data_IF_440218772910
#
_entry.id   IF_440218772910
#
_cell.length_a   1.000
_cell.length_b   1.000
_cell.length_c   1.000
_cell.angle_alpha   90.00
_cell.angle_beta   90.00
_cell.angle_gamma   90.00
#
_symmetry.space_group_name_H-M   'P 1'
#
loop_
_entity.id
_entity.type
_entity.pdbx_description
1 polymer ?
#
# COMPACT_ATOMS: atom_id res chain seq x y z
N UNK A 1 -22.13 13.34 27.08
CA UNK A 1 -21.49 14.55 26.67
C UNK A 1 -20.21 14.28 26.45
N UNK A 2 -19.84 13.56 25.29
CA UNK A 2 -17.90 13.45 25.45
C UNK A 2 -17.52 14.15 23.55
N UNK A 3 -17.24 15.22 23.53
CA UNK A 3 -16.49 15.45 22.60
C UNK A 3 -15.23 14.88 22.01
N UNK A 4 -15.63 14.45 20.98
CA UNK A 4 -15.28 13.81 20.00
C UNK A 4 -13.78 14.61 19.43
N UNK A 5 -12.53 14.13 19.49
CA UNK A 5 -11.18 14.79 19.21
C UNK A 5 -11.53 15.16 17.16
N UNK A 6 -11.91 15.95 16.87
CA UNK A 6 -11.85 16.23 15.11
C UNK A 6 -10.46 15.95 14.44
N UNK A 7 -10.63 14.99 13.69
CA UNK A 7 -9.39 15.27 13.14
C UNK A 7 -9.96 15.42 11.55
N UNK A 8 -8.91 16.71 10.67
CA UNK A 8 -9.82 16.91 9.56
C UNK A 8 -8.35 16.12 8.47
N UNK A 9 -8.98 15.54 7.35
CA UNK A 9 -7.69 14.93 6.38
C UNK A 9 -8.07 15.88 5.08
N UNK A 10 -6.36 16.61 5.31
CA UNK A 10 -5.86 18.01 4.30
C UNK A 10 -5.37 17.46 3.46
N UNK A 11 -5.66 17.68 1.95
CA UNK A 11 -4.31 17.47 1.23
C UNK A 11 -3.98 18.25 0.63
N UNK A 12 -2.27 18.16 0.62
CA UNK A 12 -1.09 18.68 -0.22
C UNK A 12 -0.44 18.31 -0.96
N UNK A 13 -0.56 18.57 -2.05
CA UNK A 13 0.34 18.23 -3.23
C UNK A 13 0.64 16.57 -3.50
N UNK A 14 -0.71 15.75 -3.53
CA UNK A 14 -1.23 14.10 -4.07
C UNK A 14 -0.44 13.60 -2.16
N UNK A 15 -0.83 14.30 -1.25
CA UNK A 15 -0.48 13.73 0.18
C UNK A 15 -1.91 13.80 0.89
N UNK A 16 -2.26 12.96 1.29
CA UNK A 16 -3.75 13.53 2.66
C UNK A 16 -2.81 12.77 4.03
N UNK A 17 -3.03 14.37 4.76
CA UNK A 17 -2.27 14.55 5.43
C UNK A 17 -3.69 14.35 6.70
N UNK A 18 -3.48 13.90 8.16
CA UNK A 18 -4.67 14.48 9.19
C UNK A 18 -4.25 15.28 10.01
N UNK A 19 -4.96 16.63 9.95
CA UNK A 19 -4.44 17.68 10.75
C UNK A 19 -5.74 17.74 11.95
N UNK A 20 -4.74 17.84 13.69
CA UNK A 20 -5.50 18.20 14.37
C UNK A 20 -6.42 19.68 14.61
N UNK A 21 -7.03 19.92 14.50
CA UNK A 21 -8.35 20.63 15.17
C UNK A 21 -7.70 22.01 15.06
N UNK A 22 -6.52 21.82 16.17
CA UNK A 22 -5.52 22.96 16.74
C UNK A 22 -5.20 23.86 15.65
N UNK A 23 -4.83 23.46 14.43
CA UNK A 23 -4.04 24.43 13.44
C UNK A 23 -2.66 23.73 13.69
N UNK A 24 -2.20 22.60 13.65
CA UNK A 24 -0.85 22.10 13.74
C UNK A 24 -0.27 20.99 12.64
N UNK A 25 -0.20 21.70 11.46
CA UNK A 25 0.09 20.45 10.55
C UNK A 25 1.59 20.37 10.61
N UNK A 26 1.65 18.96 10.66
CA UNK A 26 3.38 18.63 11.07
C UNK A 26 3.09 17.81 9.29
N UNK A 27 3.57 18.52 8.75
CA UNK A 27 4.03 18.36 6.80
C UNK A 27 5.22 18.10 6.70
N UNK A 28 5.65 16.82 7.03
CA UNK A 28 7.19 16.22 6.23
C UNK A 28 6.96 16.14 5.23
N UNK A 29 7.63 17.23 4.40
CA UNK A 29 7.85 18.08 2.96
C UNK A 29 8.76 16.35 2.53
N UNK A 30 8.59 15.51 1.79
CA UNK A 30 9.29 14.83 0.96
C UNK A 30 9.35 15.54 -0.56
N UNK A 31 10.52 15.51 -0.84
CA UNK A 31 10.72 16.23 -2.01
C UNK A 31 10.96 15.37 -2.99
N UNK A 32 10.26 16.36 -4.51
CA UNK A 32 10.22 15.54 -5.80
C UNK A 32 9.07 14.57 -6.10
N UNK A 33 7.90 14.38 -6.80
CA UNK A 33 7.41 14.23 -8.02
C UNK A 33 7.52 12.85 -8.37
N UNK A 34 7.31 11.71 -7.46
CA UNK A 34 7.06 10.34 -7.33
C UNK A 34 6.15 10.34 -6.80
N UNK A 35 5.13 9.46 -7.58
CA UNK A 35 3.86 9.01 -7.85
C UNK A 35 2.94 8.80 -5.78
N UNK A 36 2.31 9.55 -5.44
CA UNK A 36 1.31 9.80 -4.26
C UNK A 36 0.46 8.32 -4.50
N UNK A 37 0.91 7.12 -3.95
CA UNK A 37 -0.03 5.54 -4.00
C UNK A 37 -0.32 5.93 -2.44
N UNK A 38 0.07 6.89 -1.43
CA UNK A 38 -0.84 6.44 0.00
C UNK A 38 -1.69 7.66 0.42
N UNK A 39 -2.74 6.82 0.91
CA UNK A 39 -2.86 7.37 2.15
C UNK A 39 -2.13 7.24 3.65
N UNK A 40 -2.03 8.45 3.98
CA UNK A 40 -0.78 8.89 5.26
C UNK A 40 -1.90 9.41 6.66
N UNK A 41 -1.72 9.46 7.99
CA UNK A 41 -1.73 8.00 8.12
C UNK A 41 -2.46 6.57 7.83
N UNK A 42 -2.25 5.44 7.59
CA UNK A 42 -2.38 4.64 6.95
C UNK A 42 -4.05 4.20 8.05
N UNK A 43 -3.88 4.20 9.27
CA UNK A 43 -4.54 3.85 10.23
C UNK A 43 -5.82 4.60 10.29
N UNK A 44 -5.90 6.07 9.69
CA UNK A 44 -6.54 6.92 10.06
C UNK A 44 -7.30 6.95 8.85
N UNK A 45 -6.83 6.51 7.39
CA UNK A 45 -7.57 6.10 6.37
C UNK A 45 -8.52 5.28 6.16
N UNK A 46 -8.00 4.04 6.93
CA UNK A 46 -8.27 2.92 7.03
C UNK A 46 -9.87 2.64 7.79
N UNK A 47 -9.97 3.89 8.93
CA UNK A 47 -10.53 4.37 10.04
C UNK A 47 -12.18 4.91 9.21
N UNK A 48 -11.34 6.07 8.50
CA UNK A 48 -12.79 6.95 7.48
C UNK A 48 -13.35 5.86 6.70
N UNK A 49 -12.45 4.79 5.97
CA UNK A 49 -13.31 4.02 4.73
C UNK A 49 -14.39 3.23 5.58
N UNK A 50 -13.65 2.43 6.67
CA UNK A 50 -14.54 1.64 7.55
C UNK A 50 -15.91 2.36 7.75
N UNK A 51 -15.68 3.11 8.14
CA UNK A 51 -17.56 4.14 9.06
C UNK A 51 -18.34 4.03 7.73
N UNK A 52 -17.88 4.36 6.31
CA UNK A 52 -19.11 4.65 5.05
C UNK A 52 -19.72 3.01 4.82
N UNK A 53 -18.28 2.12 4.60
CA UNK A 53 -18.64 0.91 4.59
C UNK A 53 -19.75 0.10 5.84
N UNK A 54 -19.23 0.26 7.14
CA UNK A 54 -20.47 -0.29 8.02
C UNK A 54 -21.57 0.32 8.13
N UNK A 55 -22.20 1.37 7.47
CA UNK A 55 -23.08 2.10 7.59
C UNK A 55 -23.71 2.30 6.10
N UNK A 56 -23.24 1.51 4.67
CA UNK A 56 -24.47 1.30 4.06
C UNK A 56 -24.03 -0.67 3.94
N UNK A 57 -23.69 -1.22 4.14
CA UNK A 57 -23.67 -2.71 3.89
C UNK A 57 -24.82 -3.33 3.70
N UNK A 58 -25.50 -3.04 3.43
CA UNK A 58 -27.45 -3.48 2.73
C UNK A 58 -27.86 -4.80 2.13
N UNK A 59 -26.28 -4.66 1.57
CA UNK A 59 -26.66 -6.32 0.49
C UNK A 59 -25.64 -7.23 0.44
N UNK A 60 -25.95 -8.20 0.48
CA UNK A 60 -24.73 -9.24 0.54
C UNK A 60 -23.60 -9.69 -0.53
N UNK A 61 -22.81 -8.67 -0.36
CA UNK A 61 -22.12 -8.17 -1.03
C UNK A 61 -20.38 -9.18 -0.80
N UNK A 62 -20.38 -10.29 -1.28
CA UNK A 62 -19.05 -11.25 -1.54
C UNK A 62 -17.93 -10.47 -1.26
N UNK A 63 -17.60 -9.69 -2.93
CA UNK A 63 -16.84 -8.63 -2.14
C UNK A 63 -17.01 -6.98 -2.93
N UNK A 64 -15.84 -6.71 -2.84
CA UNK A 64 -16.01 -4.97 -3.41
C UNK A 64 -16.45 -5.51 -4.95
N UNK A 65 -15.69 -5.86 -5.31
CA UNK A 65 -16.34 -5.85 -7.45
C UNK A 65 -17.58 -6.15 -7.47
N UNK A 66 -18.48 -7.04 -6.51
CA UNK A 66 -19.62 -7.11 -6.85
C UNK A 66 -20.61 -6.16 -6.83
N UNK A 67 -20.05 -4.62 -5.74
CA UNK A 67 -20.76 -3.90 -5.82
C UNK A 67 -21.04 -3.11 -6.80
N UNK A 68 -22.52 -2.58 -7.25
CA UNK A 68 -23.05 -1.49 -8.01
C UNK A 68 -21.79 -0.69 -7.97
N UNK A 69 -21.80 0.54 -9.09
CA UNK A 69 -21.50 1.12 -9.28
C UNK A 69 -21.80 2.78 -8.59
N UNK A 70 -23.04 2.52 -8.39
CA UNK A 70 -24.26 3.10 -7.91
C UNK A 70 -23.79 3.19 -6.51
N UNK A 71 -23.73 1.96 -5.51
CA UNK A 71 -23.50 1.86 -4.53
C UNK A 71 -22.18 2.31 -3.98
N UNK A 72 -20.59 2.29 -4.88
CA UNK A 72 -19.77 2.43 -4.92
C UNK A 72 -19.86 4.02 -5.23
N UNK A 73 -20.42 4.60 -5.59
CA UNK A 73 -20.99 6.07 -5.37
C UNK A 73 -21.68 6.37 -4.04
N UNK A 74 -22.25 5.96 -3.53
CA UNK A 74 -22.81 6.33 -2.68
C UNK A 74 -21.69 5.98 -1.07
N UNK A 75 -20.95 5.18 -1.15
CA UNK A 75 -19.88 4.69 -0.13
C UNK A 75 -18.86 6.18 -0.29
N UNK A 76 -18.16 6.58 -1.71
CA UNK A 76 -17.43 7.72 -2.16
C UNK A 76 -18.31 8.83 -1.93
N UNK A 77 -19.06 9.13 -1.93
CA UNK A 77 -19.61 10.53 -1.08
C UNK A 77 -19.73 10.55 0.49
N UNK A 78 -19.85 9.86 0.58
CA UNK A 78 -19.68 9.57 2.32
C UNK A 78 -18.51 9.50 2.66
N UNK A 79 -17.64 8.91 1.96
CA UNK A 79 -16.10 9.25 2.14
C UNK A 79 -15.54 10.61 2.17
N UNK A 80 -16.18 11.22 1.24
CA UNK A 80 -15.59 12.63 0.15
C UNK A 80 -15.39 13.84 1.24
N UNK A 81 -14.25 14.51 1.54
CA UNK A 81 -14.09 15.50 2.13
C UNK A 81 -13.80 16.58 1.18
N UNK A 82 -13.28 17.56 1.34
CA UNK A 82 -12.82 18.57 0.72
C UNK A 82 -11.50 18.33 0.20
N UNK A 83 -11.29 18.28 -0.96
CA UNK A 83 -9.93 18.23 -1.73
C UNK A 83 -9.93 19.06 -2.80
N UNK A 84 -8.80 18.98 -4.05
CA UNK A 84 -8.89 19.52 -5.19
C UNK A 84 -9.35 18.48 -6.17
N UNK A 85 -9.98 19.36 -7.16
CA UNK A 85 -10.61 18.87 -8.04
C UNK A 85 -10.18 17.55 -9.01
N UNK A 86 -8.66 18.37 -9.21
CA UNK A 86 -7.21 17.47 -10.02
C UNK A 86 -6.75 16.75 -9.40
N UNK A 87 -7.06 16.25 -8.43
CA UNK A 87 -6.78 14.88 -7.35
C UNK A 87 -7.74 13.89 -7.23
N UNK A 88 -9.10 14.73 -7.32
CA UNK A 88 -10.23 13.50 -7.32
C UNK A 88 -10.37 11.84 -7.83
N UNK A 89 -9.59 12.32 -9.21
CA UNK A 89 -9.54 10.63 -10.19
C UNK A 89 -8.67 9.90 -9.41
N UNK A 90 -7.66 10.29 -8.84
CA UNK A 90 -6.45 9.31 -8.21
C UNK A 90 -6.71 9.28 -6.67
N UNK A 91 -7.02 10.14 -5.90
CA UNK A 91 -7.74 9.95 -4.85
C UNK A 91 -9.32 8.05 -4.84
N UNK A 92 -9.72 8.76 -5.54
CA UNK A 92 -11.12 8.04 -5.99
C UNK A 92 -10.68 6.39 -6.50
N UNK A 93 -8.97 6.43 -7.34
CA UNK A 93 -8.42 5.06 -7.63
C UNK A 93 -7.96 4.33 -5.96
N UNK A 94 -7.54 5.73 -5.42
CA UNK A 94 -7.14 4.91 -4.10
C UNK A 94 -7.85 4.23 -2.89
N UNK A 95 -9.04 5.12 -2.73
CA UNK A 95 -9.89 4.54 -2.20
C UNK A 95 -10.82 2.70 -2.77
N UNK A 96 -11.06 3.10 -3.80
CA UNK A 96 -11.83 2.16 -4.29
C UNK A 96 -10.60 0.92 -3.88
N UNK A 97 -9.27 0.65 -4.02
CA UNK A 97 -8.37 -0.08 -3.73
C UNK A 97 -8.59 -0.49 -2.17
N UNK A 98 -8.09 0.47 -1.65
CA UNK A 98 -8.11 0.45 0.24
C UNK A 98 -9.22 -0.09 0.98
N UNK A 99 -10.19 0.49 0.04
CA UNK A 99 -11.76 -0.16 0.36
C UNK A 99 -11.73 -1.86 -0.06
N UNK A 100 -11.68 -2.37 -1.26
CA UNK A 100 -11.41 -3.60 -1.35
C UNK A 100 -10.51 -4.50 -0.80
N UNK A 101 -9.22 -4.29 -0.36
CA UNK A 101 -8.55 -4.62 0.95
C UNK A 101 -9.60 -4.80 2.27
N UNK A 102 -9.82 -3.63 2.80
CA UNK A 102 -10.39 -3.53 4.17
C UNK A 102 -11.73 -4.09 4.22
N UNK A 103 -12.45 -4.01 3.07
CA UNK A 103 -13.45 -4.95 3.68
C UNK A 103 -13.65 -6.27 3.12
N UNK A 104 -12.26 -7.07 2.54
CA UNK A 104 -11.96 -8.37 2.29
C UNK A 104 -11.61 -8.91 4.29
N UNK A 105 -10.13 -7.69 4.72
CA UNK A 105 -9.98 -8.24 5.98
C UNK A 105 -11.26 -8.33 7.03
N UNK A 106 -12.17 -7.30 7.22
CA UNK A 106 -12.96 -7.25 8.02
C UNK A 106 -13.85 -8.81 7.86
N UNK A 107 -14.06 -9.18 6.82
CA UNK A 107 -14.57 -10.15 6.21
C UNK A 107 -13.61 -11.34 6.61
N UNK A 108 -12.82 -11.44 6.87
CA UNK A 108 -11.72 -12.59 7.18
C UNK A 108 -11.52 -12.92 8.88
N UNK A 109 -11.61 -11.90 9.04
CA UNK A 109 -11.12 -11.35 10.31
C UNK A 109 -12.92 -12.12 11.01
N UNK A 110 -14.02 -11.33 10.81
CA UNK A 110 -15.09 -12.56 11.57
C UNK A 110 -15.29 -13.52 10.72
N UNK A 111 -14.97 -14.23 10.14
CA UNK A 111 -14.71 -15.91 9.76
C UNK A 111 -13.67 -16.35 10.93
N UNK A 112 -12.73 -16.05 10.70
CA UNK A 112 -11.86 -16.51 11.70
C UNK A 112 -12.66 -16.37 13.08
N UNK A 113 -13.20 -15.10 13.73
CA UNK A 113 -13.42 -15.46 14.94
C UNK A 113 -15.20 -16.27 14.79
N UNK A 114 -15.30 -16.30 13.91
CA UNK A 114 -16.94 -17.37 13.81
C UNK A 114 -18.06 -16.71 14.39
N UNK A 115 -17.79 -15.06 14.14
CA UNK A 115 -18.75 -14.21 14.64
C UNK A 115 -19.16 -13.43 13.25
N UNK A 116 -20.73 -13.09 13.45
CA UNK A 116 -21.12 -12.37 12.43
C UNK A 116 -20.62 -10.86 12.99
N UNK A 117 -20.48 -9.84 12.42
CA UNK A 117 -19.96 -8.88 12.99
C UNK A 117 -21.24 -7.68 12.69
N UNK A 118 -21.95 -6.80 14.17
CA UNK A 118 -22.88 -6.02 14.40
C UNK A 118 -23.52 -5.05 13.50
N UNK A 119 -22.79 -4.60 12.35
CA UNK A 119 -23.07 -4.16 11.36
C UNK A 119 -23.47 -5.03 10.14
N UNK A 120 -23.37 -6.28 10.23
CA UNK A 120 -24.31 -7.00 9.27
C UNK A 120 -25.11 -7.49 9.52
N UNK A 121 -26.63 -7.29 8.48
CA UNK A 121 -27.91 -8.33 8.87
C UNK A 121 -27.50 -9.57 9.07
N UNK A 122 -28.42 -10.37 9.43
CA UNK A 122 -28.40 -11.97 9.89
C UNK A 122 -28.35 -12.11 8.53
N UNK A 123 -29.76 -11.67 8.03
CA UNK A 123 -29.63 -12.62 6.67
C UNK A 123 -28.79 -12.80 5.54
N UNK A 124 -27.73 -10.81 5.59
CA UNK A 124 -27.15 -10.42 5.09
C UNK A 124 -26.17 -11.66 4.81
N UNK A 125 -25.79 -12.22 6.58
CA UNK A 125 -24.77 -12.82 7.28
C UNK A 125 -24.45 -14.04 6.34
N UNK A 126 -25.59 -14.95 6.46
CA UNK A 126 -26.44 -16.51 6.00
C UNK A 126 -26.13 -16.31 4.69
N UNK A 127 -26.33 -15.18 3.55
CA UNK A 127 -26.42 -15.04 2.30
C UNK A 127 -24.63 -15.22 1.62
N UNK A 128 -23.66 -14.56 2.93
CA UNK A 128 -22.14 -14.23 2.54
C UNK A 128 -21.84 -15.76 3.03
N UNK A 129 -22.26 -16.68 4.23
CA UNK A 129 -21.52 -17.75 4.64
C UNK A 129 -22.37 -18.81 3.27
N UNK A 130 -23.36 -18.95 3.02
CA UNK A 130 -23.25 -19.68 2.10
C UNK A 130 -22.82 -19.74 0.62
N UNK A 131 -22.54 -18.13 0.42
CA UNK A 131 -21.51 -18.15 -0.84
C UNK A 131 -20.14 -18.77 -0.55
N UNK A 132 -19.66 -18.64 0.67
CA UNK A 132 -18.56 -18.85 0.72
C UNK A 132 -17.97 -20.34 1.45
N UNK A 133 -19.15 -21.26 1.82
CA UNK A 133 -19.08 -22.80 1.95
C UNK A 133 -19.74 -23.02 0.88
N UNK A 134 -20.08 -22.69 -0.65
CA UNK A 134 -20.07 -22.92 -2.17
C UNK A 134 -18.60 -23.54 -2.15
N UNK A 135 -18.89 -24.79 -3.26
CA UNK A 135 -17.90 -26.12 -3.39
C UNK A 135 -16.94 -25.20 -4.36
N UNK A 136 -17.57 -24.48 -5.30
CA UNK A 136 -16.94 -23.96 -6.69
C UNK A 136 -15.61 -22.55 -5.40
N UNK A 137 -16.03 -22.08 -4.79
CA UNK A 137 -15.60 -20.84 -3.66
C UNK A 137 -14.43 -21.71 -2.85
N UNK A 138 -14.61 -22.58 -2.58
CA UNK A 138 -13.67 -23.58 -1.46
C UNK A 138 -12.65 -24.05 -2.50
N UNK A 139 -12.86 -24.45 -3.76
CA UNK A 139 -11.95 -25.30 -4.57
C UNK A 139 -10.76 -23.80 -5.28
N UNK A 140 -11.41 -22.59 -5.11
CA UNK A 140 -10.70 -21.44 -5.75
C UNK A 140 -10.07 -20.91 -4.46
N UNK A 141 -10.38 -20.99 -3.14
CA UNK A 141 -9.66 -20.75 -2.11
C UNK A 141 -8.02 -21.48 -2.30
N UNK A 142 -8.88 -23.03 -2.26
CA UNK A 142 -7.74 -23.80 -2.03
C UNK A 142 -6.59 -23.79 -2.95
N UNK A 143 -7.00 -23.32 -4.40
CA UNK A 143 -6.22 -23.70 -5.22
C UNK A 143 -5.08 -21.69 -5.33
N UNK A 144 -5.33 -20.79 -4.60
CA UNK A 144 -5.05 -19.68 -4.27
C UNK A 144 -3.95 -19.73 -3.22
N UNK A 145 -4.37 -20.22 -1.94
CA UNK A 145 -3.68 -20.85 -1.24
C UNK A 145 -2.64 -21.50 -1.05
N UNK A 146 -2.61 -22.83 -2.13
CA UNK A 146 -1.65 -24.04 -2.99
C UNK A 146 -0.98 -22.73 -3.40
N UNK A 147 -1.38 -21.94 -4.09
CA UNK A 147 -0.39 -21.37 -4.99
C UNK A 147 0.46 -20.07 -4.31
N UNK A 148 -0.30 -19.63 -2.83
CA UNK A 148 0.66 -18.62 -1.62
C UNK A 148 1.80 -19.58 -1.00
N UNK A 149 1.24 -20.76 -0.84
CA UNK A 149 2.46 -21.56 0.13
C UNK A 149 3.36 -22.54 -1.10
N UNK A 150 3.25 -22.21 -2.55
CA UNK A 150 4.52 -22.44 -2.93
C UNK A 150 5.80 -21.30 -2.86
N UNK A 151 6.64 -21.68 -2.41
CA UNK A 151 8.18 -20.91 -2.43
C UNK A 151 8.80 -20.71 -3.64
N UNK A 152 7.60 -21.01 -4.36
CA UNK A 152 8.25 -20.58 -5.76
C UNK A 152 7.47 -19.12 -5.97
N UNK A 153 7.93 -17.96 -6.16
CA UNK A 153 7.21 -16.85 -6.07
C UNK A 153 8.01 -15.92 -5.66
N UNK A 154 8.26 -14.63 -6.61
CA UNK A 154 9.03 -13.58 -5.79
C UNK A 154 8.50 -12.17 -4.48
N UNK A 155 7.53 -13.34 -3.94
CA UNK A 155 6.48 -13.05 -2.71
C UNK A 155 7.26 -12.87 -1.27
N UNK A 156 8.26 -13.70 -1.12
CA UNK A 156 8.69 -14.03 -0.02
C UNK A 156 9.21 -12.79 0.20
N UNK A 157 8.74 -12.00 1.67
CA UNK A 157 9.42 -10.47 2.27
C UNK A 157 9.61 -10.71 3.73
N UNK A 158 10.32 -10.31 4.51
CA UNK A 158 10.64 -10.44 6.15
C UNK A 158 9.68 -8.86 6.13
N UNK A 159 9.75 -8.21 5.66
CA UNK A 159 8.61 -6.64 6.18
C UNK A 159 7.95 -6.57 7.13
N UNK A 160 7.40 -7.64 7.60
CA UNK A 160 6.15 -8.03 8.51
C UNK A 160 5.16 -7.15 7.46
N UNK A 161 3.51 -7.01 8.50
CA UNK A 161 2.61 -6.59 8.01
C UNK A 161 2.60 -4.73 7.40
N UNK A 162 3.64 -4.72 7.27
CA UNK A 162 3.96 -2.82 7.01
C UNK A 162 4.15 -2.54 5.53
N UNK A 163 4.04 -1.97 4.80
CA UNK A 163 4.29 -0.72 3.37
C UNK A 163 5.61 -0.65 3.55
N UNK A 164 6.49 -1.17 2.34
CA UNK A 164 7.32 -0.79 1.70
C UNK A 164 8.06 1.00 1.72
N UNK A 165 6.87 1.65 1.86
CA UNK A 165 6.87 2.99 2.14
C UNK A 165 6.66 3.63 3.96
N UNK A 166 6.30 2.35 4.52
CA UNK A 166 6.15 2.86 6.25
C UNK A 166 7.48 2.70 6.64
N UNK A 167 8.38 1.10 5.82
CA UNK A 167 9.73 1.30 6.28
C UNK A 167 10.60 2.26 5.88
N UNK A 168 10.22 3.16 4.55
CA UNK A 168 11.20 4.15 3.96
C UNK A 168 11.64 5.29 5.36
N UNK A 169 9.65 5.40 5.64
CA UNK A 169 9.88 6.48 6.79
C UNK A 169 10.65 6.50 8.23
N UNK A 170 10.06 5.09 8.47
CA UNK A 170 11.00 4.46 9.44
C UNK A 170 12.21 4.12 10.07
N UNK A 171 13.18 4.05 8.67
CA UNK A 171 14.63 3.85 8.13
C UNK A 171 14.93 4.98 8.37
N UNK A 172 14.62 6.21 7.60
CA UNK A 172 15.00 7.53 7.04
C UNK A 172 14.88 7.97 8.71
N UNK A 173 13.84 8.07 9.56
CA UNK A 173 13.84 8.50 10.89
C UNK A 173 15.04 7.70 11.64
N UNK A 174 14.89 6.36 11.95
CA UNK A 174 16.19 5.85 12.62
C UNK A 174 17.74 6.64 12.06
N UNK A 175 17.47 6.32 10.89
CA UNK A 175 19.24 6.84 10.30
C UNK A 175 19.15 8.25 10.42
N UNK A 176 18.55 9.25 10.26
CA UNK A 176 18.31 10.63 10.28
C UNK A 176 18.71 10.55 8.99
N UNK A 177 18.39 10.27 8.01
CA UNK A 177 19.31 10.61 6.40
C UNK A 177 17.58 9.89 5.65
N UNK A 178 17.95 10.25 4.39
CA UNK A 178 17.00 9.60 3.12
C UNK A 178 18.04 8.04 3.02
N UNK A 179 16.93 7.33 2.54
CA UNK A 179 17.33 5.86 2.64
C UNK A 179 16.82 5.27 1.31
N UNK A 180 18.19 4.59 0.72
CA UNK A 180 18.12 4.26 -0.91
C UNK A 180 17.07 3.27 -0.67
N UNK A 181 16.82 2.73 -2.22
CA UNK A 181 15.74 1.75 -2.33
C UNK A 181 16.25 0.13 -2.10
N UNK A 182 17.65 0.43 -2.40
CA UNK A 182 18.48 -0.90 -2.57
C UNK A 182 18.72 -1.36 -0.41
N UNK A 183 18.84 0.03 0.39
CA UNK A 183 18.85 -0.44 1.58
C UNK A 183 17.46 -0.89 2.54
N UNK A 184 16.52 -0.63 1.62
CA UNK A 184 15.05 -0.83 2.04
C UNK A 184 14.30 -1.81 1.55
N UNK A 185 15.15 -2.60 0.09
CA UNK A 185 14.75 -3.52 -0.41
C UNK A 185 15.79 -4.81 0.53
N UNK A 186 16.78 -4.54 1.00
CA UNK A 186 17.83 -5.56 1.46
C UNK A 186 17.11 -6.20 3.30
N UNK A 187 16.59 -5.00 3.85
CA UNK A 187 16.05 -4.94 5.24
C UNK A 187 14.85 -5.68 5.01
N UNK A 188 14.19 -5.81 4.07
CA UNK A 188 12.75 -6.22 3.99
C UNK A 188 13.05 -7.35 3.47
N UNK A 189 13.79 -8.24 2.69
CA UNK A 189 14.27 -9.56 2.19
C UNK A 189 15.39 -10.76 2.73
N UNK A 190 15.99 -9.55 3.73
CA UNK A 190 16.99 -10.71 4.47
C UNK A 190 16.25 -11.30 6.02
N UNK A 191 16.21 -12.62 6.02
CA UNK A 191 15.79 -13.24 7.47
C UNK A 191 16.59 -12.36 8.95
N UNK A 192 15.71 -12.29 9.61
CA UNK A 192 16.47 -11.27 11.03
C UNK A 192 17.18 -12.39 11.83
N UNK A 193 18.31 -12.55 12.29
CA UNK A 193 19.04 -13.71 13.17
C UNK A 193 19.79 -14.75 12.22
N UNK A 194 19.40 -14.76 10.62
CA UNK A 194 20.20 -15.40 9.76
C UNK A 194 21.28 -14.91 9.10
N UNK A 195 20.64 -14.03 8.77
CA UNK A 195 21.22 -12.47 7.35
C UNK A 195 21.27 -13.14 6.09
N UNK A 196 20.35 -14.57 5.95
CA UNK A 196 20.46 -15.06 4.55
C UNK A 196 18.86 -14.43 4.21
N UNK A 197 19.47 -13.96 2.14
CA UNK A 197 18.17 -13.75 1.46
C UNK A 197 16.27 -14.83 1.59
N UNK A 198 15.72 -14.11 1.95
CA UNK A 198 14.29 -15.16 2.02
C UNK A 198 13.92 -15.88 0.54
N UNK A 199 14.63 -15.58 -0.20
CA UNK A 199 14.89 -16.37 -1.72
C UNK A 199 15.93 -16.24 -2.35
N UNK A 200 16.15 -17.12 -3.26
CA UNK A 200 17.51 -17.04 -4.22
C UNK A 200 16.69 -15.66 -5.10
N UNK A 201 15.83 -15.28 -5.61
CA UNK A 201 15.55 -14.29 -6.72
C UNK A 201 15.65 -13.19 -6.16
N UNK A 202 15.61 -12.86 -4.64
CA UNK A 202 16.03 -11.30 -3.75
C UNK A 202 17.34 -11.15 -3.71
N UNK A 203 17.78 -12.40 -3.55
CA UNK A 203 19.70 -12.16 -3.74
C UNK A 203 20.35 -12.31 -4.88
N UNK A 204 19.59 -12.42 -5.89
CA UNK A 204 19.83 -11.90 -7.48
C UNK A 204 19.98 -10.94 -7.96
N UNK A 205 18.43 -10.66 -7.44
CA UNK A 205 18.28 -9.35 -7.94
C UNK A 205 18.85 -7.92 -7.55
N UNK A 206 18.97 -8.32 -5.91
CA UNK A 206 20.53 -6.95 -5.21
C UNK A 206 21.90 -7.46 -5.27
N UNK A 207 22.40 -8.57 -5.45
CA UNK A 207 23.83 -8.72 -5.58
C UNK A 207 24.19 -8.42 -7.04
N UNK A 208 23.34 -9.34 -8.03
CA UNK A 208 23.53 -9.99 -9.18
C UNK A 208 23.08 -8.65 -10.57
N UNK A 209 22.21 -7.94 -10.35
CA UNK A 209 21.53 -7.05 -11.03
C UNK A 209 21.70 -5.71 -10.43
N UNK A 210 21.63 -5.19 -9.55
CA UNK A 210 21.58 -4.08 -9.23
C UNK A 210 23.16 -3.20 -8.85
N UNK A 211 23.89 -4.21 -7.72
CA UNK A 211 25.09 -3.83 -7.88
C UNK A 211 25.68 -3.93 -8.86
N UNK A 212 25.71 -4.98 -9.44
CA UNK A 212 26.52 -4.75 -11.01
C UNK A 212 25.95 -4.03 -12.05
N UNK A 213 25.22 -3.72 -12.22
CA UNK A 213 24.73 -2.03 -12.70
C UNK A 213 25.52 -1.29 -12.57
N UNK A 214 25.51 -1.04 -11.04
CA UNK A 214 26.01 0.44 -10.10
C UNK A 214 27.56 0.26 -10.91
N UNK A 215 28.05 -0.98 -10.62
CA UNK A 215 29.32 -0.99 -11.03
C UNK A 215 30.23 -1.13 -12.45
N UNK A 216 29.27 -1.31 -13.21
CA UNK A 216 29.48 -1.71 -14.77
C UNK A 216 29.14 -0.35 -15.09
N UNK A 217 28.50 1.15 -15.01
CA UNK A 217 27.77 2.23 -14.97
C UNK A 217 27.02 2.14 -16.68
N UNK A 218 26.26 1.44 -16.50
CA UNK A 218 25.91 1.36 -17.89
C UNK A 218 24.43 2.60 -17.77
N UNK A 219 24.49 3.82 -17.35
CA UNK A 219 23.67 5.24 -17.64
C UNK A 219 24.69 6.01 -18.01
N UNK A 220 23.43 6.38 -19.86
CA UNK A 220 24.33 7.86 -20.49
C UNK A 220 23.57 8.68 -19.49
N UNK A 221 24.00 9.13 -18.66
CA UNK A 221 23.65 10.46 -18.34
C UNK A 221 23.10 11.75 -19.32
N UNK A 222 22.22 12.24 -19.83
CA UNK A 222 22.07 13.58 -20.11
C UNK A 222 22.35 14.30 -19.30
N UNK A 223 23.94 15.50 -19.90
CA UNK A 223 24.39 16.80 -18.58
C UNK A 223 23.59 17.84 -18.64
N UNK A 224 23.70 17.87 -17.09
CA UNK A 224 22.84 19.34 -16.86
C UNK A 224 24.11 20.49 -15.78
N UNK A 225 23.88 21.22 -15.99
CA UNK A 225 25.19 22.36 -15.60
C UNK A 225 24.51 23.10 -14.20
N UNK A 226 25.95 22.96 -12.80
CA UNK A 226 26.25 24.07 -11.80
C UNK A 226 25.80 23.07 -10.56
N UNK A 227 27.23 23.07 -10.21
CA UNK A 227 27.77 22.17 -9.14
C UNK A 227 27.02 23.04 -7.98
N UNK A 228 26.35 22.04 -7.05
CA UNK A 228 27.22 22.10 -5.43
C UNK A 228 26.11 21.80 -4.33
N UNK A 229 26.37 20.39 -4.05
CA UNK A 229 25.13 19.48 -3.35
C UNK A 229 24.42 18.41 -3.98
N UNK A 230 25.45 18.12 -5.67
CA UNK A 230 24.69 17.29 -6.50
C UNK A 230 24.93 16.20 -6.49
N UNK A 231 25.64 15.27 -5.63
CA UNK A 231 26.56 14.16 -5.49
C UNK A 231 25.46 13.15 -4.88
N UNK A 232 24.90 13.79 -3.90
CA UNK A 232 23.59 12.47 -3.38
C UNK A 232 22.19 11.96 -4.23
N UNK A 233 22.44 13.32 -4.74
CA UNK A 233 20.83 13.77 -5.71
C UNK A 233 21.12 12.87 -6.60
N UNK A 234 22.37 13.05 -7.69
CA UNK A 234 22.98 11.97 -8.75
C UNK A 234 22.93 10.65 -8.09
N UNK A 235 23.80 10.26 -7.25
CA UNK A 235 23.43 9.32 -6.72
C UNK A 235 21.88 8.49 -6.33
N UNK A 236 21.07 9.04 -5.99
CA UNK A 236 19.84 8.68 -5.28
C UNK A 236 18.98 8.54 -6.90
N UNK A 237 19.58 9.34 -8.06
CA UNK A 237 19.01 9.27 -9.38
C UNK A 237 19.21 7.94 -9.89
N UNK A 238 20.59 7.89 -9.91
CA UNK A 238 21.29 6.86 -10.81
C UNK A 238 21.32 5.24 -10.23
N UNK A 239 20.40 5.07 -8.58
CA UNK A 239 20.17 4.12 -7.75
C UNK A 239 18.81 3.61 -8.28
N UNK A 240 17.49 4.85 -8.40
CA UNK A 240 16.22 4.58 -8.66
C UNK A 240 16.00 4.49 -10.20
N UNK A 241 16.69 4.90 -10.71
CA UNK A 241 16.93 4.16 -12.19
C UNK A 241 17.30 2.99 -12.72
N UNK A 242 18.89 2.53 -11.64
CA UNK A 242 19.31 1.28 -11.96
C UNK A 242 18.47 0.46 -11.20
N UNK A 243 17.32 0.61 -10.10
CA UNK A 243 16.42 0.03 -9.72
C UNK A 243 15.30 -0.42 -10.55
N UNK A 244 14.54 0.46 -11.48
CA UNK A 244 13.48 0.44 -12.36
C UNK A 244 13.52 -0.30 -12.81
N UNK A 245 14.71 -0.57 -13.92
CA UNK A 245 15.49 -1.64 -15.25
C UNK A 245 15.03 -3.28 -14.56
N UNK A 246 16.12 -2.91 -13.51
CA UNK A 246 16.10 -4.05 -12.53
C UNK A 246 14.68 -5.13 -11.75
N UNK A 247 13.80 -4.61 -11.58
CA UNK A 247 12.65 -5.18 -11.18
C UNK A 247 11.29 -4.94 -12.23
N UNK A 248 11.01 -4.01 -13.13
CA UNK A 248 10.31 -3.98 -14.32
C UNK A 248 10.31 -4.76 -15.17
N UNK A 249 11.60 -5.53 -15.61
CA UNK A 249 11.92 -6.44 -16.34
C UNK A 249 12.18 -5.66 -17.49
N UNK A 250 12.61 -6.05 -18.73
CA UNK A 250 12.61 -5.34 -19.88
C UNK A 250 11.07 -6.01 -21.09
N UNK A 251 10.18 -4.50 -20.95
CA UNK A 251 9.01 -5.06 -21.75
C UNK A 251 9.30 -5.63 -22.93
N UNK A 252 9.02 -6.86 -23.16
CA UNK A 252 8.65 -7.30 -24.49
C UNK A 252 7.93 -6.72 -25.26
N UNK A 253 8.28 -5.79 -26.48
CA UNK A 253 7.51 -5.30 -27.04
C UNK A 253 6.76 -7.03 -27.79
#
# INVERSE_FOLDING_TARGET
MQEGEGFVLCAVKGFLLVCKNDGGCTATTLVDGEVAIAFLPFRVASQAITRPIKQQFLQPWASWGVISDEDKKLLWERFKVQWAAEHEPQIKKNFNMKAFHRLSEMFRDARIAGQRPYWVGEHIWNSLLAHCNSPQYRIKCATVQKNMASEKGGVLHTGRSITTHEHVIRMATELRRAVHVDEVFTQIHIRKGIGEYVDERSRKTIVRRFFCKIDTGEIKGGSPPYANSIVDADDEMIRTQCWVEVVQGKKKG
#
